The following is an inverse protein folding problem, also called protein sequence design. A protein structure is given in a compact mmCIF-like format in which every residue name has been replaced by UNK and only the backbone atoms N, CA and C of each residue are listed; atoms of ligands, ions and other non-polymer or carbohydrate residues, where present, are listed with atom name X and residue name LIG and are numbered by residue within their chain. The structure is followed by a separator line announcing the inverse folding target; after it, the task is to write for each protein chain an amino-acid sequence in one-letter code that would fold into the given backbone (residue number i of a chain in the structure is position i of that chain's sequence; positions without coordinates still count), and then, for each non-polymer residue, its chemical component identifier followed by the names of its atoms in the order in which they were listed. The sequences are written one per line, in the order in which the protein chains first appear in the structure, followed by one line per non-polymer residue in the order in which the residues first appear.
data_IF_125774884993
#
_entry.id   IF_125774884993
#
_cell.length_a   1.000
_cell.length_b   1.000
_cell.length_c   1.000
_cell.angle_alpha   90.00
_cell.angle_beta   90.00
_cell.angle_gamma   90.00
#
_symmetry.space_group_name_H-M   'P 1'
#
loop_
_entity.id
_entity.type
_entity.pdbx_description
1 polymer ?
#
# COMPACT_ATOMS: atom_id res chain seq x y z
N UNK A 1 1.17 -15.94 -3.35
CA UNK A 1 1.53 -15.77 -2.11
C UNK A 1 1.48 -17.24 -1.14
N UNK A 2 1.44 -18.27 -0.85
CA UNK A 2 1.06 -19.32 -0.57
C UNK A 2 2.15 -19.54 0.20
N UNK A 3 3.46 -19.57 0.25
CA UNK A 3 4.31 -19.95 1.05
C UNK A 3 5.21 -18.45 1.98
N UNK A 4 4.15 -18.00 2.65
CA UNK A 4 4.65 -17.34 3.75
C UNK A 4 4.81 -17.71 4.61
N UNK A 5 5.75 -18.62 5.49
CA UNK A 5 5.70 -18.82 6.90
C UNK A 5 4.92 -18.44 7.67
N UNK A 6 4.51 -18.75 8.82
CA UNK A 6 3.80 -18.27 10.09
C UNK A 6 4.89 -17.27 11.16
N UNK A 7 4.77 -16.24 10.09
CA UNK A 7 5.61 -15.07 10.86
C UNK A 7 5.03 -14.38 12.05
N UNK A 8 3.91 -15.00 12.42
CA UNK A 8 3.49 -14.36 13.87
C UNK A 8 4.38 -15.75 14.60
N UNK A 9 3.96 -16.85 14.72
CA UNK A 9 4.63 -17.86 15.55
C UNK A 9 6.47 -17.25 15.15
N UNK A 10 7.04 -16.82 14.63
CA UNK A 10 8.53 -16.30 14.73
C UNK A 10 8.53 -15.45 15.79
N UNK A 11 7.69 -14.48 15.35
CA UNK A 11 7.93 -12.94 16.11
C UNK A 11 7.28 -13.72 17.53
N UNK A 12 6.60 -14.47 17.63
CA UNK A 12 6.12 -14.50 19.08
C UNK A 12 6.57 -15.03 20.11
N UNK A 13 7.97 -15.87 19.07
CA UNK A 13 8.73 -17.22 19.47
C UNK A 13 10.08 -16.22 20.21
N UNK A 14 10.67 -15.39 18.87
CA UNK A 14 11.14 -13.98 19.47
C UNK A 14 10.82 -13.19 20.91
N UNK A 15 10.10 -12.67 20.77
CA UNK A 15 9.44 -12.33 22.20
C UNK A 15 9.28 -13.42 23.75
N UNK A 16 9.45 -14.31 23.32
CA UNK A 16 9.49 -15.70 24.51
C UNK A 16 11.12 -15.63 24.64
N UNK A 17 11.77 -15.41 23.71
CA UNK A 17 13.12 -15.18 24.25
C UNK A 17 13.63 -14.02 25.45
N UNK A 18 13.34 -12.87 25.34
CA UNK A 18 13.28 -11.86 25.96
C UNK A 18 12.34 -12.29 27.33
N UNK A 19 11.02 -12.70 27.60
CA UNK A 19 10.58 -12.97 28.80
C UNK A 19 11.34 -14.31 29.42
N UNK A 20 12.50 -15.04 28.65
CA UNK A 20 12.86 -16.16 29.57
C UNK A 20 14.80 -17.00 28.33
N UNK A 21 15.25 -16.04 28.54
CA UNK A 21 16.65 -16.65 27.73
C UNK A 21 16.49 -18.21 27.81
N UNK A 22 16.92 -18.20 29.23
CA UNK A 22 17.03 -19.91 29.76
C UNK A 22 16.36 -20.57 28.77
N UNK A 23 15.08 -20.99 29.28
CA UNK A 23 13.76 -21.54 28.39
C UNK A 23 14.11 -21.38 27.06
N UNK A 24 13.94 -20.16 26.26
CA UNK A 24 13.78 -19.94 25.09
C UNK A 24 15.10 -19.59 24.27
N UNK A 25 16.31 -20.79 24.45
CA UNK A 25 17.69 -19.83 24.11
C UNK A 25 17.40 -19.59 22.33
N UNK A 26 18.16 -18.80 21.92
CA UNK A 26 18.45 -18.53 20.56
C UNK A 26 18.37 -19.91 19.34
N UNK A 27 19.01 -20.73 19.81
CA UNK A 27 19.34 -22.10 19.26
C UNK A 27 17.59 -22.62 18.94
N UNK A 28 16.95 -22.68 19.83
CA UNK A 28 15.77 -22.64 19.80
C UNK A 28 15.03 -22.48 18.63
N UNK A 29 15.12 -21.52 18.56
CA UNK A 29 14.22 -20.42 17.62
C UNK A 29 14.83 -20.39 16.17
N UNK A 30 16.06 -20.69 15.97
CA UNK A 30 16.91 -21.08 14.79
C UNK A 30 16.47 -22.68 14.66
N UNK A 31 16.31 -23.89 15.42
CA UNK A 31 15.69 -24.78 15.16
C UNK A 31 14.38 -24.94 14.71
N UNK A 32 12.89 -23.77 15.40
CA UNK A 32 11.94 -23.91 15.13
C UNK A 32 11.79 -23.02 13.65
N UNK A 33 12.54 -21.88 13.16
CA UNK A 33 12.94 -21.45 11.31
C UNK A 33 13.72 -22.99 10.57
N UNK A 34 14.25 -23.59 11.21
CA UNK A 34 15.32 -24.27 10.42
C UNK A 34 14.06 -25.65 10.11
N UNK A 35 12.83 -26.11 11.21
CA UNK A 35 11.71 -26.79 11.04
C UNK A 35 10.61 -26.75 10.09
N UNK A 36 10.09 -25.31 10.11
CA UNK A 36 9.78 -24.65 9.00
C UNK A 36 10.02 -24.51 7.82
N UNK A 37 11.22 -24.55 7.60
CA UNK A 37 11.73 -24.30 6.03
C UNK A 37 12.35 -25.64 5.35
N UNK A 38 11.91 -27.31 6.45
CA UNK A 38 12.31 -28.13 5.54
C UNK A 38 13.71 -28.86 4.94
N UNK A 39 13.69 -29.90 4.59
CA UNK A 39 14.85 -30.37 4.10
C UNK A 39 15.01 -30.11 2.39
N UNK A 40 14.55 -29.44 1.68
CA UNK A 40 14.85 -28.74 0.49
C UNK A 40 16.39 -28.83 0.05
N UNK A 41 16.66 -29.53 -0.95
CA UNK A 41 17.77 -29.69 -1.66
C UNK A 41 18.77 -28.24 -2.67
N UNK A 42 19.56 -27.49 -1.70
CA UNK A 42 20.01 -26.71 -2.42
C UNK A 42 19.48 -25.46 -3.45
N UNK A 43 18.20 -25.30 -3.22
CA UNK A 43 17.46 -24.15 -3.68
C UNK A 43 16.75 -23.67 -2.56
N UNK A 44 17.29 -22.19 -2.13
CA UNK A 44 18.54 -22.02 -2.20
C UNK A 44 18.96 -21.36 -0.77
N UNK A 45 20.22 -21.43 -0.32
CA UNK A 45 21.26 -20.77 0.32
C UNK A 45 20.43 -18.98 0.66
N UNK A 46 20.63 -18.67 -0.80
CA UNK A 46 19.94 -17.03 -0.61
C UNK A 46 17.88 -17.58 -0.46
N UNK A 47 17.43 -17.77 -0.28
CA UNK A 47 15.67 -17.71 0.27
C UNK A 47 15.90 -18.06 1.79
N UNK A 48 16.71 -19.02 1.71
CA UNK A 48 16.88 -19.10 3.47
C UNK A 48 17.24 -17.81 4.10
N UNK A 49 18.38 -16.86 3.52
CA UNK A 49 18.88 -15.71 3.91
C UNK A 49 17.90 -14.68 3.41
N UNK A 50 16.82 -15.09 3.21
CA UNK A 50 15.96 -13.90 2.44
C UNK A 50 15.07 -14.25 3.96
N UNK A 51 14.48 -15.51 4.11
CA UNK A 51 13.88 -15.88 5.00
C UNK A 51 13.85 -15.37 6.74
N UNK A 52 15.51 -15.73 6.76
CA UNK A 52 16.12 -15.61 8.15
C UNK A 52 15.95 -13.64 8.13
N UNK A 53 16.11 -12.86 7.23
CA UNK A 53 16.24 -11.64 7.01
C UNK A 53 14.45 -11.07 7.53
N UNK A 54 13.62 -11.65 6.52
CA UNK A 54 12.64 -11.20 6.62
C UNK A 54 11.69 -11.45 8.48
N UNK A 55 12.20 -12.58 8.97
CA UNK A 55 12.21 -13.13 10.37
C UNK A 55 12.42 -12.17 11.62
N UNK A 56 13.78 -11.21 11.30
CA UNK A 56 14.04 -10.06 11.85
C UNK A 56 13.17 -8.92 11.29
N UNK A 57 13.47 -8.31 10.18
CA UNK A 57 12.28 -7.33 10.22
C UNK A 57 11.08 -7.44 10.90
N UNK A 58 10.54 -8.25 10.44
CA UNK A 58 8.65 -9.02 11.22
C UNK A 58 9.04 -8.64 12.53
N UNK A 59 10.51 -9.13 13.48
CA UNK A 59 10.55 -8.97 14.79
C UNK A 59 10.33 -7.54 15.25
N UNK A 60 11.03 -6.58 14.61
CA UNK A 60 11.16 -4.76 14.36
C UNK A 60 9.65 -4.51 13.92
N UNK A 61 8.79 -4.73 14.14
CA UNK A 61 7.75 -4.54 13.12
C UNK A 61 7.96 -3.68 11.91
N UNK A 62 8.94 -4.08 10.84
CA UNK A 62 8.94 -3.26 9.26
C UNK A 62 8.78 -4.85 8.89
N UNK A 63 7.67 -4.70 7.90
CA UNK A 63 7.04 -5.31 7.06
C UNK A 63 8.00 -5.35 5.59
N UNK A 64 8.85 -4.06 5.13
CA UNK A 64 9.36 -4.09 4.26
C UNK A 64 10.65 -4.51 3.66
N UNK A 65 10.84 -5.66 3.33
CA UNK A 65 11.81 -5.24 2.71
C UNK A 65 12.69 -3.86 1.42
N UNK A 66 12.07 -3.24 1.58
CA UNK A 66 12.01 -1.99 0.54
C UNK A 66 13.44 -1.13 0.85
N UNK A 67 13.79 -1.17 2.57
CA UNK A 67 14.92 -0.44 2.99
C UNK A 67 15.91 -1.75 2.27
N UNK A 68 16.70 -1.18 1.14
CA UNK A 68 17.78 -1.42 0.49
C UNK A 68 19.01 -0.91 1.23
N UNK A 69 19.00 -1.17 3.31
CA UNK A 69 19.89 -0.71 4.27
C UNK A 69 21.52 -1.99 3.82
N UNK A 70 22.63 -0.98 4.10
CA UNK A 70 24.19 -1.68 4.23
C UNK A 70 23.69 -2.34 5.29
N UNK A 71 22.76 -2.77 5.98
CA UNK A 71 22.96 -3.57 7.23
C UNK A 71 22.63 -4.90 7.49
N UNK A 72 23.40 -5.32 8.10
CA UNK A 72 23.46 -6.94 7.78
C UNK A 72 22.45 -7.87 8.83
N UNK A 73 21.65 -8.89 8.89
CA UNK A 73 20.55 -9.16 9.46
C UNK A 73 21.31 -9.52 10.83
N UNK A 74 22.65 -9.88 11.02
CA UNK A 74 23.35 -10.34 12.10
C UNK A 74 23.96 -9.31 12.90
N UNK A 75 24.25 -7.91 12.28
CA UNK A 75 24.18 -6.31 13.10
C UNK A 75 22.80 -5.85 13.96
N UNK A 76 21.77 -5.84 13.09
CA UNK A 76 20.51 -5.71 14.15
C UNK A 76 19.76 -7.05 15.34
N UNK A 77 20.47 -8.03 14.82
CA UNK A 77 20.41 -9.02 15.97
C UNK A 77 20.85 -8.94 16.74
N UNK A 78 22.59 -8.62 16.63
CA UNK A 78 23.30 -8.02 17.85
C UNK A 78 22.77 -6.74 18.49
N UNK A 79 22.42 -5.64 17.68
CA UNK A 79 21.80 -4.52 18.58
C UNK A 79 20.24 -4.90 19.60
N UNK A 80 19.67 -5.86 19.13
CA UNK A 80 18.62 -6.39 19.55
C UNK A 80 18.32 -7.01 20.77
N UNK A 81 19.65 -8.31 20.90
CA UNK A 81 19.84 -8.93 21.82
C UNK A 81 20.82 -8.48 22.56
N UNK A 82 21.58 -7.23 22.76
CA UNK A 82 22.93 -6.50 23.97
C UNK A 82 21.76 -6.43 24.31
N UNK A 83 20.21 -5.18 24.16
CA UNK A 83 19.29 -4.99 25.05
C UNK A 83 18.59 -5.93 26.04
N UNK A 84 18.51 -5.38 27.10
CA UNK A 84 17.71 -6.24 28.30
C UNK A 84 16.25 -6.58 28.06
N UNK A 85 15.16 -5.86 27.57
CA UNK A 85 13.61 -5.34 27.53
C UNK A 85 13.83 -5.63 25.59
N UNK A 86 12.88 -6.17 25.30
CA UNK A 86 12.43 -6.20 23.52
C UNK A 86 12.54 -4.68 23.07
N UNK A 87 11.58 -4.27 23.92
CA UNK A 87 10.82 -2.97 23.37
C UNK A 87 12.45 -2.00 22.85
N UNK A 88 13.49 -2.16 23.80
CA UNK A 88 14.71 -1.03 23.81
C UNK A 88 15.06 -1.42 22.79
N UNK A 89 15.34 -3.32 23.00
CA UNK A 89 16.44 -3.51 21.30
C UNK A 89 15.39 -3.21 19.99
N UNK A 90 14.48 -3.19 20.31
CA UNK A 90 13.05 -3.07 18.63
C UNK A 90 13.77 -1.46 18.36
N UNK A 91 13.20 -0.55 19.77
CA UNK A 91 13.82 0.71 19.10
C UNK A 91 15.28 1.28 18.74
N UNK A 92 16.21 0.31 19.55
CA UNK A 92 17.65 0.69 18.88
C UNK A 92 17.51 0.31 17.78
N UNK A 93 17.50 -0.78 17.27
CA UNK A 93 17.55 -1.41 15.84
C UNK A 93 16.86 -0.61 15.03
N UNK A 94 15.54 -0.46 14.98
CA UNK A 94 15.06 0.96 14.37
C UNK A 94 15.45 2.12 13.96
N UNK A 95 16.27 2.85 15.54
CA UNK A 95 16.70 4.21 15.20
C UNK A 95 18.19 3.81 14.32
N UNK A 96 18.51 2.45 14.64
CA UNK A 96 19.98 2.25 13.71
C UNK A 96 19.69 2.08 12.42
N UNK A 97 18.33 1.72 11.85
CA UNK A 97 17.89 1.50 10.17
C UNK A 97 17.12 3.40 10.17
N UNK A 98 16.84 4.29 10.88
CA UNK A 98 16.44 5.69 10.31
C UNK A 98 17.72 6.39 10.15
N UNK A 99 18.81 6.17 10.83
CA UNK A 99 20.30 6.84 10.68
C UNK A 99 20.82 6.28 9.51
N UNK A 100 20.29 5.04 8.94
CA UNK A 100 21.22 4.59 8.02
C UNK A 100 20.18 4.86 6.20
N UNK A 101 19.19 5.35 6.79
CA UNK A 101 18.40 5.65 5.72
C UNK A 101 18.46 6.99 5.95
N UNK A 102 18.51 7.68 6.54
CA UNK A 102 19.02 9.73 6.68
C UNK A 102 20.19 9.66 5.87
N UNK A 103 21.54 9.00 6.19
CA UNK A 103 22.29 8.74 5.37
C UNK A 103 22.69 8.75 4.11
N UNK A 104 21.87 7.81 3.00
CA UNK A 104 21.45 7.41 2.59
C UNK A 104 20.71 8.24 1.62
N UNK A 105 19.66 8.81 2.49
CA UNK A 105 19.22 10.18 1.65
C UNK A 105 20.03 11.71 1.30
N UNK A 106 21.12 11.61 2.57
CA UNK A 106 21.67 12.68 2.16
C UNK A 106 22.52 12.68 1.32
N UNK A 107 23.13 11.16 1.35
CA UNK A 107 23.80 11.01 -0.17
C UNK A 107 23.34 10.49 -1.32
N UNK A 108 21.82 10.84 -1.63
CA UNK A 108 21.06 11.17 -2.86
C UNK A 108 20.83 9.70 -3.22
N UNK A 109 21.16 8.57 -2.53
CA UNK A 109 20.97 7.59 -3.00
C UNK A 109 19.23 7.19 -2.65
N UNK A 110 18.63 7.40 -3.35
CA UNK A 110 17.24 7.96 -2.69
C UNK A 110 16.46 6.30 -3.99
N UNK A 111 16.95 6.23 -4.84
CA UNK A 111 16.31 5.78 -6.13
C UNK A 111 15.61 4.14 -5.37
N UNK A 112 16.52 3.16 -4.40
CA UNK A 112 15.76 1.91 -4.35
C UNK A 112 14.81 2.65 -2.76
N UNK A 113 14.64 3.53 -2.55
CA UNK A 113 13.65 3.87 -1.21
C UNK A 113 12.31 3.92 -1.94
N UNK A 114 11.46 3.12 -1.08
CA UNK A 114 9.86 3.11 -1.89
C UNK A 114 8.99 3.93 -0.61
N UNK A 115 8.50 4.82 -0.95
CA UNK A 115 7.36 5.54 -0.19
C UNK A 115 6.21 4.55 0.55
N UNK A 116 5.53 3.29 -0.22
CA UNK A 116 4.76 2.70 0.60
C UNK A 116 5.52 1.52 1.13
N UNK A 117 6.65 1.36 1.27
CA UNK A 117 7.43 0.80 2.41
C UNK A 117 7.69 1.29 3.44
N UNK A 118 8.15 2.46 3.40
CA UNK A 118 8.61 3.85 4.32
C UNK A 118 7.05 4.29 5.13
N UNK A 119 5.95 3.74 4.37
CA UNK A 119 4.51 3.99 5.49
C UNK A 119 4.13 2.96 6.07
N UNK A 120 4.21 1.47 5.40
CA UNK A 120 4.06 0.06 5.72
C UNK A 120 5.23 0.69 7.07
N UNK A 121 6.23 1.13 7.44
CA UNK A 121 7.26 0.64 8.44
C UNK A 121 6.93 1.72 9.52
N UNK A 122 6.54 2.89 9.40
CA UNK A 122 5.87 3.41 10.26
C UNK A 122 7.20 4.75 9.92
N UNK A 123 7.59 4.95 9.15
CA UNK A 123 8.60 5.64 8.72
C UNK A 123 8.07 6.36 7.21
N UNK A 124 7.02 7.12 7.94
CA UNK A 124 6.09 8.37 6.79
C UNK A 124 6.82 9.63 7.14
N UNK A 125 7.46 9.55 8.03
CA UNK A 125 8.08 11.10 8.40
C UNK A 125 9.53 11.53 7.72
N UNK A 126 9.48 10.14 6.92
CA UNK A 126 10.84 10.18 5.82
C UNK A 126 10.90 10.59 4.59
N UNK A 127 9.36 10.31 4.07
CA UNK A 127 8.90 10.79 3.07
C UNK A 127 9.15 12.22 2.35
N UNK A 128 8.85 13.04 3.02
CA UNK A 128 9.55 14.27 2.48
C UNK A 128 10.89 14.41 2.04
N UNK A 129 11.98 14.45 3.13
CA UNK A 129 13.26 14.18 2.96
C UNK A 129 13.66 13.16 1.59
N UNK A 130 12.65 11.74 1.43
CA UNK A 130 13.11 11.01 -0.10
C UNK A 130 12.73 12.03 -0.89
N UNK A 131 11.54 12.46 -0.91
CA UNK A 131 11.18 13.36 -2.03
C UNK A 131 11.52 14.58 -2.65
N UNK A 132 12.20 15.42 -1.51
CA UNK A 132 13.45 16.28 -1.80
C UNK A 132 14.34 15.80 -2.08
N UNK A 133 15.18 15.00 -1.93
CA UNK A 133 16.10 14.66 -2.27
C UNK A 133 16.03 13.87 -4.30
N UNK A 134 14.98 13.28 -4.00
CA UNK A 134 14.47 13.06 -5.86
C UNK A 134 14.42 14.06 -6.33
N UNK A 135 13.83 15.09 -6.24
CA UNK A 135 13.90 15.99 -6.71
C UNK A 135 15.60 16.57 -7.32
N UNK A 136 16.07 16.87 -5.93
CA UNK A 136 17.25 17.41 -5.86
C UNK A 136 18.30 16.64 -7.35
N UNK A 137 18.13 15.43 -6.98
CA UNK A 137 18.87 14.52 -8.07
C UNK A 137 18.04 14.90 -9.16
N UNK A 138 16.79 15.09 -9.86
CA UNK A 138 16.02 15.28 -11.15
C UNK A 138 16.75 16.66 -11.54
N UNK A 139 16.70 18.26 -9.90
CA UNK A 139 17.45 18.98 -10.75
C UNK A 139 19.12 18.92 -11.72
N UNK A 140 19.64 18.14 -10.94
CA UNK A 140 21.48 17.90 -11.19
C UNK A 140 21.27 17.04 -12.30
N UNK A 141 20.16 16.28 -12.60
CA UNK A 141 20.35 15.27 -13.91
C UNK A 141 19.46 16.13 -15.19
N UNK A 142 19.33 17.84 -15.49
CA UNK A 142 18.97 18.33 -16.12
C UNK A 142 19.87 18.26 -17.33
N UNK A 143 19.18 17.91 -18.74
CA UNK A 143 19.85 17.61 -20.04
C UNK A 143 20.80 18.76 -20.12
N UNK A 144 22.17 18.54 -21.01
CA UNK A 144 23.12 19.59 -20.97
C UNK A 144 23.04 19.79 -22.62
N UNK A 145 22.97 20.65 -22.93
CA UNK A 145 22.60 20.95 -24.69
C UNK A 145 23.71 21.55 -24.77
N UNK A 146 24.98 20.40 -25.54
CA UNK A 146 25.77 20.95 -26.53
C UNK A 146 25.78 20.97 -27.96
N UNK A 147 26.31 21.36 -28.65
CA UNK A 147 26.47 22.00 -29.97
C UNK A 147 25.91 21.21 -30.66
N UNK A 148 26.25 20.08 -31.07
CA UNK A 148 25.38 18.56 -31.68
C UNK A 148 24.88 17.47 -31.08
N UNK A 149 24.89 17.60 -29.78
CA UNK A 149 24.15 16.33 -29.10
C UNK A 149 23.54 16.66 -27.78
N UNK A 150 22.58 16.22 -27.35
CA UNK A 150 22.25 16.25 -25.90
C UNK A 150 22.76 14.94 -25.07
N UNK A 151 22.90 15.00 -24.33
CA UNK A 151 23.54 14.00 -23.39
C UNK A 151 22.52 13.90 -22.61
N UNK A 152 22.07 12.47 -22.33
CA UNK A 152 20.39 11.74 -21.63
C UNK A 152 20.57 10.98 -20.36
N UNK A 153 22.36 10.89 -20.23
CA UNK A 153 23.14 9.98 -19.24
C UNK A 153 22.27 10.26 -18.00
N UNK A 154 22.67 11.96 -17.90
CA UNK A 154 21.95 12.10 -16.29
C UNK A 154 20.79 11.85 -16.25
N UNK A 155 19.51 11.80 -16.89
CA UNK A 155 18.08 11.55 -16.60
C UNK A 155 17.84 9.68 -16.67
N UNK A 156 19.01 9.53 -17.19
CA UNK A 156 18.87 7.48 -16.91
C UNK A 156 19.00 7.29 -15.77
N UNK A 157 19.97 7.87 -15.04
CA UNK A 157 20.49 7.73 -13.57
C UNK A 157 19.47 8.15 -12.47
N UNK A 158 18.61 9.21 -12.93
CA UNK A 158 17.65 9.40 -11.98
C UNK A 158 16.45 8.71 -12.12
N UNK A 159 15.34 8.77 -11.04
CA UNK A 159 13.99 7.77 -11.27
C UNK A 159 13.06 8.68 -12.00
N UNK A 160 12.85 9.73 -11.79
CA UNK A 160 12.00 10.35 -12.63
C UNK A 160 12.37 11.03 -14.02
N UNK A 161 14.10 11.34 -14.40
CA UNK A 161 14.07 11.08 -15.64
C UNK A 161 14.13 9.75 -16.07
N UNK A 162 14.48 8.48 -16.12
CA UNK A 162 14.24 7.48 -16.67
C UNK A 162 12.26 7.54 -16.54
N UNK A 163 11.35 7.83 -16.26
CA UNK A 163 10.13 8.10 -16.46
C UNK A 163 10.10 8.77 -17.53
N UNK A 164 10.46 10.29 -17.46
CA UNK A 164 10.33 11.32 -18.67
C UNK A 164 10.52 10.37 -19.77
N UNK A 165 11.69 9.90 -19.81
CA UNK A 165 12.37 9.50 -21.11
C UNK A 165 11.63 8.26 -21.74
N UNK A 166 10.80 7.67 -20.55
CA UNK A 166 9.98 6.52 -21.20
C UNK A 166 8.64 6.91 -21.62
N UNK A 167 8.08 8.24 -21.15
CA UNK A 167 6.98 8.98 -21.63
C UNK A 167 6.80 9.14 -23.17
N UNK A 168 8.47 10.09 -23.29
CA UNK A 168 8.70 10.27 -24.48
C UNK A 168 9.03 9.20 -25.83
N UNK A 169 9.46 8.30 -25.31
CA UNK A 169 10.33 6.98 -26.25
C UNK A 169 11.41 6.73 -26.39
N UNK A 170 12.16 7.52 -25.44
CA UNK A 170 13.57 7.78 -26.07
C UNK A 170 14.36 7.10 -25.38
N UNK A 171 14.79 6.00 -26.18
CA UNK A 171 15.52 4.55 -25.96
C UNK A 171 17.36 5.10 -26.22
N UNK A 172 17.58 6.00 -26.69
CA UNK A 172 19.32 6.70 -26.88
C UNK A 172 19.66 7.26 -25.66
N UNK A 173 20.89 7.10 -25.80
CA UNK A 173 22.45 7.82 -24.62
C UNK A 173 21.83 9.44 -24.88
N UNK A 174 22.08 9.63 -26.26
CA UNK A 174 22.13 10.86 -26.55
C UNK A 174 20.92 11.45 -28.32
N UNK A 175 20.96 12.24 -27.79
CA UNK A 175 20.00 12.96 -29.15
C UNK A 175 20.79 13.89 -30.03
N UNK A 176 20.12 14.06 -31.14
CA UNK A 176 21.28 15.09 -32.01
C UNK A 176 20.39 16.44 -31.69
N UNK A 177 20.96 17.52 -31.55
CA UNK A 177 20.56 19.10 -31.61
C UNK A 177 19.61 19.04 -32.47
N UNK A 178 19.60 18.66 -33.75
CA UNK A 178 18.31 18.79 -34.52
C UNK A 178 16.95 18.09 -34.61
N UNK A 179 17.05 17.30 -33.76
CA UNK A 179 16.04 16.17 -33.10
C UNK A 179 14.73 16.76 -32.52
N UNK A 180 13.66 16.80 -33.59
CA UNK A 180 12.34 17.77 -32.98
C UNK A 180 12.27 17.13 -31.60
N UNK A 181 12.42 15.93 -31.17
CA UNK A 181 12.15 15.52 -29.66
C UNK A 181 13.18 15.61 -28.56
N UNK A 182 13.93 16.84 -28.89
CA UNK A 182 15.15 17.71 -28.48
C UNK A 182 14.22 18.81 -27.43
N UNK A 183 13.26 19.85 -28.13
CA UNK A 183 12.37 20.96 -27.78
C UNK A 183 11.45 19.83 -26.62
N UNK A 184 10.79 18.99 -27.30
CA UNK A 184 9.94 18.74 -26.74
C UNK A 184 10.45 17.75 -25.20
N UNK A 185 11.65 17.59 -24.99
CA UNK A 185 12.19 16.79 -24.14
C UNK A 185 12.74 18.04 -23.21
N UNK A 186 12.71 19.13 -23.54
CA UNK A 186 13.20 20.01 -22.33
C UNK A 186 11.77 20.72 -21.99
N UNK A 187 11.11 20.86 -22.63
CA UNK A 187 9.70 21.29 -22.05
C UNK A 187 8.98 20.48 -21.00
N UNK A 188 9.05 19.41 -21.42
CA UNK A 188 8.70 18.37 -20.36
C UNK A 188 9.92 18.18 -19.28
N UNK A 189 10.63 18.40 -19.63
CA UNK A 189 11.37 18.23 -18.16
C UNK A 189 11.24 19.54 -17.70
N UNK A 190 10.47 20.76 -17.99
CA UNK A 190 10.68 21.75 -17.14
C UNK A 190 9.26 21.97 -16.65
N UNK A 191 8.08 21.38 -17.02
CA UNK A 191 6.94 20.94 -16.62
C UNK A 191 6.73 19.82 -15.48
N UNK A 192 7.58 18.96 -15.74
CA UNK A 192 7.37 17.78 -14.73
C UNK A 192 8.25 17.99 -13.31
N UNK A 193 9.54 19.39 -13.62
CA UNK A 193 10.05 19.77 -12.31
C UNK A 193 8.99 20.62 -11.99
N UNK A 194 8.74 21.46 -12.56
CA UNK A 194 7.38 22.50 -11.51
C UNK A 194 6.48 21.58 -11.27
N UNK A 195 5.86 20.68 -11.48
CA UNK A 195 4.84 19.82 -10.95
C UNK A 195 5.33 19.32 -9.38
N UNK A 196 6.42 18.48 -9.76
CA UNK A 196 7.30 18.01 -8.41
C UNK A 196 6.89 19.17 -7.20
N UNK A 197 7.87 20.20 -7.71
CA UNK A 197 7.92 21.02 -6.64
C UNK A 197 6.70 21.52 -6.10
N UNK A 198 5.72 21.49 -7.42
CA UNK A 198 3.87 22.04 -6.13
C UNK A 198 3.65 21.26 -5.61
N UNK A 199 3.87 19.71 -5.89
CA UNK A 199 2.74 18.74 -5.32
C UNK A 199 3.80 18.28 -3.66
N UNK A 200 5.06 19.09 -3.81
CA UNK A 200 5.67 18.85 -2.54
C UNK A 200 5.36 20.15 -1.50
N UNK A 201 4.99 21.44 -2.19
CA UNK A 201 4.25 22.71 -1.86
C UNK A 201 2.71 22.41 -1.46
N UNK A 202 2.30 21.56 -1.78
CA UNK A 202 0.66 21.75 -2.00
C UNK A 202 -0.03 20.81 -0.38
N UNK A 203 1.49 19.69 -0.06
CA UNK A 203 1.15 19.27 1.34
C UNK A 203 1.02 20.27 2.47
N UNK A 204 1.26 21.59 2.33
CA UNK A 204 1.36 22.48 3.45
C UNK A 204 -0.15 22.34 4.00
N UNK A 205 0.22 21.78 5.84
CA UNK A 205 -0.18 22.38 6.37
C UNK A 205 -1.77 23.38 6.23
N UNK A 206 -3.37 23.18 6.18
CA UNK A 206 -3.83 24.08 5.94
C UNK A 206 -3.89 24.77 7.48
N UNK A 207 -3.18 26.23 7.08
CA UNK A 207 -2.96 26.87 8.32
C UNK A 207 -3.94 26.73 9.54
N UNK A 208 -3.90 26.57 10.71
CA UNK A 208 -5.20 26.24 11.51
C UNK A 208 -5.80 27.51 11.86
N UNK A 209 -5.40 28.77 11.50
CA UNK A 209 -5.66 29.71 11.34
C UNK A 209 -7.13 29.97 10.22
N UNK A 210 -7.16 29.22 9.28
CA UNK A 210 -8.65 29.29 8.25
C UNK A 210 -9.49 28.24 8.76
N UNK A 211 -9.08 27.54 9.68
CA UNK A 211 -10.03 26.55 10.16
C UNK A 211 -11.12 27.64 10.40
N UNK A 212 -12.47 27.40 9.86
CA UNK A 212 -13.91 27.89 10.42
C UNK A 212 -13.93 26.83 12.12
N UNK A 213 -14.15 28.26 12.84
CA UNK A 213 -14.39 27.93 14.23
C UNK A 213 -16.06 28.07 14.50
N UNK A 214 -16.26 26.78 15.16
CA UNK A 214 -17.54 26.98 15.55
C UNK A 214 -17.83 28.33 16.90
N UNK A 215 -19.08 28.63 16.88
CA UNK A 215 -19.77 29.55 18.07
C UNK A 215 -19.02 29.37 19.64
N UNK A 216 -18.27 28.02 20.18
CA UNK A 216 -18.18 28.01 21.14
C UNK A 216 -16.40 27.58 21.05
N UNK A 217 -16.13 28.05 20.10
CA UNK A 217 -13.85 28.02 19.95
C UNK A 217 -13.70 26.78 19.58
N UNK A 218 -14.55 25.83 19.13
CA UNK A 218 -14.20 24.39 18.46
C UNK A 218 -13.93 24.56 17.45
N UNK A 219 -13.10 23.68 16.13
CA UNK A 219 -13.02 24.10 14.81
C UNK A 219 -14.04 22.80 14.70
N UNK A 220 -14.35 23.30 13.19
CA UNK A 220 -15.70 22.95 13.12
C UNK A 220 -15.78 21.78 12.13
N UNK A 221 -14.03 21.39 11.96
CA UNK A 221 -13.80 20.41 10.83
C UNK A 221 -12.95 19.36 11.79
N UNK A 222 -12.92 17.86 12.12
CA UNK A 222 -12.41 16.58 10.77
C UNK A 222 -13.02 15.36 11.04
N UNK A 223 -14.78 15.43 11.78
CA UNK A 223 -14.64 14.22 12.51
C UNK A 223 -15.59 13.28 11.81
N UNK A 224 -15.30 13.47 10.49
CA UNK A 224 -15.65 11.87 9.19
C UNK A 224 -14.86 11.38 8.76
N UNK A 225 -13.11 11.70 9.17
CA UNK A 225 -11.95 10.57 8.71
C UNK A 225 -11.55 10.06 10.04
N UNK A 226 -11.91 9.02 10.71
CA UNK A 226 -11.18 8.19 11.27
C UNK A 226 -10.91 7.83 13.01
N UNK A 227 -12.08 8.54 13.25
CA UNK A 227 -11.89 8.66 15.24
C UNK A 227 -12.71 7.68 15.72
N UNK A 228 -12.27 6.20 15.30
CA UNK A 228 -13.12 4.71 15.84
C UNK A 228 -12.62 4.29 16.97
N UNK A 229 -10.87 4.60 17.09
CA UNK A 229 -10.43 3.74 18.44
C UNK A 229 -9.83 4.08 19.49
N UNK A 230 -9.74 5.83 19.81
CA UNK A 230 -9.44 6.33 21.28
C UNK A 230 -9.96 6.90 22.20
N UNK A 231 -11.58 6.22 22.31
CA UNK A 231 -12.40 6.73 23.57
C UNK A 231 -12.68 5.07 24.23
N UNK A 232 -11.97 4.45 24.68
CA UNK A 232 -12.10 2.97 25.36
C UNK A 232 -10.79 3.45 26.67
N UNK A 233 -10.48 4.34 27.71
CA UNK A 233 -10.31 3.86 28.59
C UNK A 233 -10.21 5.49 29.40
N UNK A 234 -10.71 5.81 30.35
CA UNK A 234 -10.78 5.30 31.27
C UNK A 234 -12.30 5.39 32.43
N UNK A 235 -12.86 4.48 32.82
CA UNK A 235 -13.95 5.02 34.00
C UNK A 235 -13.55 4.08 35.34
N UNK A 236 -13.83 4.90 36.14
CA UNK A 236 -13.49 4.06 37.62
C UNK A 236 -14.72 3.53 37.81
N UNK A 237 -14.35 2.05 38.57
CA UNK A 237 -15.28 1.35 38.72
C UNK A 237 -16.03 1.94 39.72
N UNK A 238 -17.54 1.87 40.01
CA UNK A 238 -18.44 1.79 41.14
C UNK A 238 -19.34 3.06 40.84
N UNK A 239 -20.78 2.60 40.24
CA UNK A 239 -22.07 3.04 41.30
C UNK A 239 -23.20 2.30 40.61
N UNK A 240 -24.13 1.13 41.11
CA UNK A 240 -25.07 1.08 40.88
C UNK A 240 -26.37 1.64 40.74
N UNK A 241 -26.79 2.35 39.72
CA UNK A 241 -27.74 3.06 39.10
C UNK A 241 -28.50 2.17 38.24
N UNK A 242 -29.64 2.23 38.69
CA UNK A 242 -31.05 0.98 37.77
C UNK A 242 -31.64 2.69 36.90
N UNK A 243 -31.46 2.07 35.31
CA UNK A 243 -32.20 2.98 34.36
C UNK A 243 -32.53 2.24 33.43
N UNK A 244 -33.76 2.08 34.03
CA UNK A 244 -34.92 1.63 33.43
C UNK A 244 -35.36 2.34 32.12
N UNK A 245 -35.10 1.73 31.04
CA UNK A 245 -36.06 1.96 29.63
C UNK A 245 -35.49 2.95 28.96
N UNK A 246 -34.36 3.04 28.27
CA UNK A 246 -34.39 4.25 27.28
C UNK A 246 -34.21 2.79 25.94
N UNK A 247 -35.23 2.90 25.31
CA UNK A 247 -35.42 2.06 23.79
C UNK A 247 -34.12 2.26 22.99
N UNK A 248 -33.71 1.02 22.76
CA UNK A 248 -32.70 0.83 21.92
C UNK A 248 -32.40 2.00 20.64
N UNK A 249 -31.43 3.00 20.76
CA UNK A 249 -31.15 3.62 19.65
C UNK A 249 -30.33 3.01 18.73
N UNK A 250 -30.39 1.63 18.36
CA UNK A 250 -29.97 0.61 17.57
C UNK A 250 -30.68 0.45 16.38
N UNK A 251 -32.17 1.08 16.00
CA UNK A 251 -32.25 0.87 15.06
C UNK A 251 -32.39 2.03 14.15
N UNK A 252 -31.40 3.00 14.20
CA UNK A 252 -30.75 4.33 13.53
C UNK A 252 -29.92 4.07 12.92
N UNK A 253 -28.82 2.99 13.30
CA UNK A 253 -27.34 2.84 13.28
C UNK A 253 -27.53 2.17 12.20
N UNK A 254 -28.33 0.56 12.24
CA UNK A 254 -28.48 -0.11 11.18
C UNK A 254 -29.23 0.29 9.69
N UNK A 255 -29.51 1.42 9.86
CA UNK A 255 -30.36 1.84 8.30
C UNK A 255 -28.95 2.96 7.74
N UNK A 256 -27.64 3.60 8.82
CA UNK A 256 -26.68 4.13 8.21
C UNK A 256 -25.81 3.60 7.29
N UNK A 257 -25.94 2.19 7.77
CA UNK A 257 -24.99 1.44 7.33
C UNK A 257 -25.43 0.41 5.99
N UNK A 258 -26.52 0.69 5.71
CA UNK A 258 -27.13 0.10 4.12
C UNK A 258 -26.21 0.69 3.40
N UNK A 259 -25.18 -0.33 2.73
CA UNK A 259 -24.53 -0.18 1.54
C UNK A 259 -24.98 0.94 0.67
N UNK A 260 -24.19 1.39 -0.03
CA UNK A 260 -25.12 2.05 -1.55
C UNK A 260 -24.96 0.24 -2.24
N UNK A 261 -26.41 -0.21 -1.96
CA UNK A 261 -26.82 -1.27 -2.88
C UNK A 261 -27.46 -0.87 -3.95
N UNK A 262 -26.67 -0.81 -4.95
CA UNK A 262 -26.68 -1.11 -6.46
C UNK A 262 -27.51 -2.73 -6.60
N UNK A 263 -28.12 -2.94 -5.83
CA UNK A 263 -28.91 -3.94 -5.92
C UNK A 263 -29.71 -3.07 -7.43
N UNK A 264 -29.20 -3.24 -8.64
CA UNK A 264 -29.90 -3.14 -9.57
C UNK A 264 -30.84 -4.21 -10.11
N UNK A 265 -31.57 -4.00 -10.78
CA UNK A 265 -33.04 -4.76 -11.18
C UNK A 265 -32.12 -5.76 -12.02
N UNK A 266 -31.60 -6.65 -11.90
CA UNK A 266 -31.06 -7.73 -12.47
C UNK A 266 -32.01 -8.20 -14.01
N UNK A 267 -32.98 -7.84 -13.91
CA UNK A 267 -33.81 -8.20 -14.36
C UNK A 267 -33.96 -7.50 -16.13
N UNK A 268 -33.48 -6.27 -15.94
CA UNK A 268 -32.76 -5.04 -16.62
C UNK A 268 -31.72 -5.42 -17.79
N UNK A 269 -31.36 -7.03 -17.20
CA UNK A 269 -30.36 -7.69 -18.39
C UNK A 269 -31.04 -8.78 -19.18
N UNK A 270 -30.85 -8.36 -20.98
CA UNK A 270 -31.48 -9.49 -21.61
C UNK A 270 -31.57 -10.81 -21.11
N UNK A 271 -32.78 -11.72 -20.97
CA UNK A 271 -32.92 -13.09 -20.61
C UNK A 271 -32.94 -13.59 -19.25
N UNK A 272 -32.77 -12.52 -18.18
CA UNK A 272 -32.57 -12.57 -17.02
C UNK A 272 -34.39 -12.68 -16.44
N UNK A 273 -35.20 -13.31 -16.11
CA UNK A 273 -36.30 -13.41 -15.64
C UNK A 273 -35.97 -13.66 -13.97
N UNK A 274 -37.29 -13.78 -13.30
CA UNK A 274 -37.40 -13.50 -11.62
C UNK A 274 -36.61 -14.82 -10.86
N UNK A 275 -36.87 -15.96 -11.58
CA UNK A 275 -36.12 -17.29 -11.25
C UNK A 275 -34.96 -17.31 -11.51
N UNK A 276 -34.26 -16.35 -12.74
CA UNK A 276 -33.01 -16.78 -12.93
C UNK A 276 -32.04 -15.78 -11.84
N UNK A 277 -32.75 -14.33 -12.04
CA UNK A 277 -32.03 -13.29 -10.64
C UNK A 277 -32.04 -14.05 -8.96
N UNK A 278 -33.19 -14.78 -9.14
CA UNK A 278 -32.58 -15.81 -7.55
C UNK A 278 -31.70 -16.80 -7.57
N UNK A 279 -31.39 -17.09 -8.35
CA UNK A 279 -29.84 -18.01 -8.32
C UNK A 279 -28.86 -17.43 -8.63
N UNK A 280 -28.78 -16.15 -9.63
CA UNK A 280 -27.66 -15.16 -9.35
C UNK A 280 -27.36 -15.05 -7.58
N UNK A 281 -28.51 -14.22 -7.39
CA UNK A 281 -28.56 -14.05 -5.94
C UNK A 281 -28.05 -14.61 -5.18
N UNK A 282 -28.36 -16.08 -5.13
CA UNK A 282 -28.09 -16.87 -4.20
C UNK A 282 -26.53 -17.70 -4.73
N UNK A 283 -25.60 -16.83 -5.47
CA UNK A 283 -24.59 -17.43 -5.83
C UNK A 283 -24.07 -16.30 -5.72
N UNK A 284 -23.79 -15.54 -5.23
CA UNK A 284 -23.67 -13.82 -4.51
C UNK A 284 -23.50 -13.03 -5.77
N UNK A 285 -23.69 -13.02 -7.02
CA UNK A 285 -23.92 -12.06 -8.10
C UNK A 285 -25.07 -11.26 -7.70
N UNK A 286 -25.31 -10.43 -6.77
CA UNK A 286 -26.12 -9.59 -6.52
C UNK A 286 -26.32 -7.96 -7.31
N UNK A 287 -25.61 -8.11 -8.10
CA UNK A 287 -25.35 -6.57 -8.36
C UNK A 287 -24.40 -6.87 -9.84
N UNK A 288 -24.63 -5.41 -10.89
CA UNK A 288 -24.07 -5.62 -12.02
C UNK A 288 -23.12 -5.45 -12.22
N UNK A 289 -22.12 -4.88 -10.82
CA UNK A 289 -20.33 -4.98 -10.51
C UNK A 289 -19.80 -6.08 -10.27
N UNK A 290 -20.69 -7.16 -9.73
CA UNK A 290 -20.46 -8.75 -9.48
C UNK A 290 -20.48 -9.46 -10.32
N UNK A 291 -21.61 -9.09 -11.56
CA UNK A 291 -21.49 -9.69 -12.64
C UNK A 291 -20.51 -9.30 -13.66
N UNK A 292 -20.03 -7.92 -13.86
CA UNK A 292 -19.19 -7.64 -14.62
C UNK A 292 -18.11 -8.22 -14.45
N UNK A 293 -17.76 -8.00 -13.26
CA UNK A 293 -16.34 -8.69 -12.78
C UNK A 293 -15.89 -10.34 -12.78
N UNK A 294 -17.00 -11.21 -13.02
CA UNK A 294 -16.94 -12.03 -13.26
C UNK A 294 -16.42 -12.82 -14.12
N UNK A 295 -15.71 -14.31 -14.13
CA UNK A 295 -15.09 -14.77 -15.82
C UNK A 295 -16.18 -15.96 -15.97
N UNK A 296 -16.09 -16.23 -17.37
CA UNK A 296 -17.46 -16.93 -18.16
C UNK A 296 -17.28 -18.45 -17.36
N UNK A 297 -16.07 -18.39 -17.41
CA UNK A 297 -16.00 -20.18 -16.62
C UNK A 297 -16.51 -20.09 -15.50
N UNK A 298 -16.36 -19.37 -14.46
CA UNK A 298 -16.90 -19.13 -12.97
C UNK A 298 -18.27 -19.36 -13.04
N UNK A 299 -18.46 -17.65 -13.69
CA UNK A 299 -20.47 -17.96 -13.62
C UNK A 299 -21.53 -18.99 -14.02
N UNK A 300 -20.66 -19.62 -15.50
CA UNK A 300 -21.09 -20.97 -15.83
C UNK A 300 -21.19 -22.32 -15.07
N UNK A 301 -20.13 -22.41 -14.16
CA UNK A 301 -19.82 -23.12 -13.19
C UNK A 301 -20.68 -22.91 -11.46
N UNK A 302 -20.91 -21.79 -11.87
CA UNK A 302 -21.54 -21.53 -9.60
C UNK A 302 -23.45 -21.69 -10.35
N UNK A 303 -23.34 -21.20 -11.41
CA UNK A 303 -24.93 -21.01 -11.62
C UNK A 303 -25.72 -21.76 -12.56
N UNK A 304 -25.96 -22.60 -11.83
CA UNK A 304 -27.29 -24.01 -12.87
C UNK A 304 -28.12 -23.10 -13.57
N UNK A 305 -28.14 -23.52 -14.39
CA UNK A 305 -28.72 -23.14 -15.74
C UNK A 305 -28.29 -21.90 -16.92
N UNK A 306 -27.15 -21.39 -16.56
CA UNK A 306 -25.96 -20.09 -17.28
C UNK A 306 -25.46 -21.14 -17.92
N UNK A 307 -25.28 -21.90 -19.65
CA UNK A 307 -24.07 -22.13 -20.46
C UNK A 307 -23.15 -20.90 -20.39
N UNK A 308 -21.92 -21.21 -20.91
CA UNK A 308 -21.02 -20.03 -21.15
C UNK A 308 -21.31 -19.03 -22.23
N UNK A 309 -21.94 -19.45 -23.09
CA UNK A 309 -22.66 -18.14 -24.24
C UNK A 309 -23.37 -17.47 -23.19
N UNK A 310 -24.08 -18.01 -22.70
CA UNK A 310 -25.53 -16.94 -21.54
C UNK A 310 -24.63 -16.43 -20.41
N UNK A 311 -23.30 -16.98 -20.31
CA UNK A 311 -22.17 -16.39 -18.86
C UNK A 311 -21.69 -15.11 -19.49
N UNK A 312 -21.35 -15.20 -20.93
CA UNK A 312 -21.00 -14.09 -21.50
C UNK A 312 -21.58 -13.05 -22.02
N UNK A 313 -22.94 -13.40 -22.43
CA UNK A 313 -24.05 -12.24 -22.38
C UNK A 313 -24.44 -11.54 -21.42
N UNK A 314 -24.28 -12.58 -20.14
CA UNK A 314 -24.96 -11.23 -19.26
C UNK A 314 -23.80 -10.76 -18.63
N UNK A 315 -22.20 -10.95 -18.60
CA UNK A 315 -21.42 -9.93 -18.55
C UNK A 315 -20.84 -9.09 -19.37
N UNK A 316 -21.68 -8.74 -20.61
CA UNK A 316 -21.20 -7.84 -21.46
C UNK A 316 -22.64 -6.78 -21.57
N UNK A 317 -23.07 -6.84 -21.19
CA UNK A 317 -24.53 -6.49 -20.38
C UNK A 317 -24.60 -6.06 -19.88
N UNK A 318 -23.73 -6.19 -18.46
CA UNK A 318 -23.50 -5.96 -16.99
C UNK A 318 -22.63 -4.40 -17.05
N UNK A 319 -21.68 -4.50 -18.13
CA UNK A 319 -20.51 -3.34 -18.28
C UNK A 319 -21.22 -2.77 -18.82
N UNK A 320 -22.09 -2.76 -20.15
CA UNK A 320 -22.69 -1.82 -20.95
C UNK A 320 -23.49 -1.08 -19.80
N UNK A 321 -24.23 -1.33 -19.08
CA UNK A 321 -25.02 -0.76 -18.16
C UNK A 321 -23.98 -0.26 -17.25
N UNK A 322 -22.68 -0.38 -16.96
CA UNK A 322 -22.49 0.65 -16.03
C UNK A 322 -21.30 1.68 -16.47
N UNK A 323 -21.59 1.59 -17.88
CA UNK A 323 -20.30 2.34 -18.60
C UNK A 323 -21.78 3.32 -18.95
N UNK A 324 -22.71 3.27 -18.70
CA UNK A 324 -23.64 4.81 -18.83
C UNK A 324 -24.40 4.55 -20.63
N UNK A 325 -24.00 3.29 -21.22
CA UNK A 325 -24.58 3.45 -22.32
C UNK A 325 -26.03 3.51 -22.93
N UNK A 326 -26.49 4.77 -23.38
CA UNK A 326 -27.63 4.91 -23.77
C UNK A 326 -28.24 3.93 -24.83
N UNK A 327 -29.58 3.61 -24.38
CA UNK A 327 -30.14 2.53 -25.11
C UNK A 327 -30.79 3.03 -26.41
N UNK A 328 -29.57 2.49 -27.66
CA UNK A 328 -29.56 3.02 -28.51
C UNK A 328 -31.06 1.83 -29.17
N UNK A 329 -32.19 2.99 -28.76
CA UNK A 329 -33.18 2.36 -29.79
C UNK A 329 -33.67 2.16 -31.13
N UNK A 330 -33.41 1.14 -31.27
CA UNK A 330 -33.53 0.43 -32.99
C UNK A 330 -34.96 0.17 -32.70
N UNK A 331 -36.07 0.96 -32.75
CA UNK A 331 -37.31 0.82 -33.61
C UNK A 331 -37.40 1.19 -35.40
#
# INVERSE_FOLDING_TARGET
MSRRGDFSSIRDSMKAYWKNKSENPWNRIYKALAKEMGDQENESLLERVMLVREAVFCGLDMISLSLALDVGANELLSIMTNEKEWKDGRREARSRCVSLLKKKIEEGKVDYIVESGLEKDGFTYLIPEVREARVAKFKEAKPTLDTKKVDLTPLRKSRYGRQLLRSLNIVETSLDTTDDRVEQLVETYEHQLLELELSDTAELDFDEQTQQITLNGVPVDSKEKGVGEEIRKTRPAGTDRDFSSQEELTDYVEESLKEVEYAGDLQALDGIGPAMESKLRECGYDSFVAIAHAQVEELSASVHGVGSARAKMLIEGARRLLDGGEEGGAS
#
